data_IF_903714625389
#
_entry.id   IF_903714625389
#
_cell.length_a   1.000
_cell.length_b   1.000
_cell.length_c   1.000
_cell.angle_alpha   90.00
_cell.angle_beta   90.00
_cell.angle_gamma   90.00
#
_symmetry.space_group_name_H-M   'P 1'
#
loop_
_entity.id
_entity.type
_entity.pdbx_description
1 polymer ?
#
# COMPACT_ATOMS: atom_id res chain seq x y z
N UNK A 1 -1.96 18.83 7.63
CA UNK A 1 -0.66 18.92 8.60
C UNK A 1 -0.21 17.89 7.70
N UNK A 2 1.61 17.62 7.21
CA UNK A 2 1.79 16.64 6.85
C UNK A 2 2.23 15.50 8.26
N UNK A 3 1.86 14.81 8.09
CA UNK A 3 2.04 13.53 9.35
C UNK A 3 3.24 12.50 8.85
N UNK A 4 4.17 12.99 8.07
CA UNK A 4 5.25 12.11 7.89
C UNK A 4 6.50 12.34 8.55
N UNK A 5 7.25 11.10 8.86
CA UNK A 5 8.59 11.46 10.11
C UNK A 5 9.28 12.34 9.65
N UNK A 6 9.71 12.87 8.12
CA UNK A 6 10.56 13.78 7.52
C UNK A 6 10.12 15.01 7.67
N UNK A 7 8.75 15.51 7.76
CA UNK A 7 8.16 16.64 8.06
C UNK A 7 8.07 17.30 8.96
N UNK A 8 7.67 16.09 9.88
CA UNK A 8 8.19 16.43 11.48
C UNK A 8 9.66 17.02 12.06
N UNK A 9 10.49 15.81 11.60
CA UNK A 9 11.91 16.48 11.82
C UNK A 9 12.46 17.94 11.72
N UNK A 10 11.73 18.53 10.23
CA UNK A 10 11.41 20.04 10.00
C UNK A 10 11.36 20.59 10.36
N UNK A 11 9.45 20.66 10.86
CA UNK A 11 9.19 20.92 12.03
C UNK A 11 9.77 21.29 13.27
N UNK A 12 10.50 20.59 13.96
CA UNK A 12 11.03 20.25 15.30
C UNK A 12 12.66 20.87 15.25
N UNK A 13 13.12 21.25 14.02
CA UNK A 13 14.48 21.39 13.50
C UNK A 13 15.81 20.53 13.90
N UNK A 14 15.36 19.35 13.85
CA UNK A 14 15.84 18.10 13.59
C UNK A 14 17.57 18.43 13.09
N UNK A 15 17.24 18.35 11.77
CA UNK A 15 18.30 19.01 10.85
C UNK A 15 19.25 19.90 11.30
N UNK A 16 19.07 20.82 11.74
CA UNK A 16 19.59 21.69 11.99
C UNK A 16 20.25 21.46 12.90
N UNK A 17 19.65 21.31 14.04
CA UNK A 17 20.33 20.78 15.03
C UNK A 17 21.50 20.07 15.52
N UNK A 18 21.30 19.56 13.87
CA UNK A 18 22.59 18.21 13.38
C UNK A 18 23.34 19.14 12.75
N UNK A 19 23.42 20.19 12.42
CA UNK A 19 24.30 21.71 11.29
C UNK A 19 23.60 20.63 9.84
N UNK A 20 22.63 20.17 9.58
CA UNK A 20 22.01 20.03 8.23
C UNK A 20 21.17 20.82 7.91
N UNK A 21 21.93 20.60 6.17
CA UNK A 21 21.04 21.87 5.25
C UNK A 21 20.36 21.21 4.59
N UNK A 22 18.82 20.90 4.34
CA UNK A 22 18.11 20.44 3.93
C UNK A 22 16.95 21.25 3.01
N UNK A 23 17.31 20.50 1.65
CA UNK A 23 16.47 21.32 0.96
C UNK A 23 15.18 20.51 0.17
N UNK A 24 14.22 20.40 0.47
CA UNK A 24 12.85 19.61 -0.17
C UNK A 24 12.56 19.64 -1.13
N UNK A 25 13.07 18.36 -2.18
CA UNK A 25 12.78 18.30 -3.30
C UNK A 25 11.50 17.10 -3.74
N UNK A 26 10.04 17.65 -3.92
CA UNK A 26 8.90 16.92 -4.06
C UNK A 26 8.46 16.03 -5.40
N UNK A 27 8.70 14.97 -5.52
CA UNK A 27 8.77 14.17 -6.92
C UNK A 27 7.33 13.38 -7.15
N UNK A 28 5.99 14.26 -7.00
CA UNK A 28 4.92 14.13 -7.27
C UNK A 28 4.50 12.46 -7.04
N UNK A 29 5.10 11.93 -5.89
CA UNK A 29 4.34 10.39 -5.63
C UNK A 29 4.84 9.46 -6.27
N UNK A 30 5.84 9.91 -6.92
CA UNK A 30 6.54 8.61 -7.96
C UNK A 30 7.67 8.50 -7.31
N UNK A 31 8.12 6.81 -7.43
CA UNK A 31 8.77 6.38 -6.60
C UNK A 31 9.87 6.63 -7.35
N UNK A 32 9.36 6.16 -8.80
CA UNK A 32 10.41 5.98 -9.98
C UNK A 32 10.96 7.54 -10.34
N UNK A 33 10.60 8.41 -10.28
CA UNK A 33 11.25 10.12 -10.42
C UNK A 33 11.42 10.50 -8.85
N UNK A 34 11.64 9.75 -8.04
CA UNK A 34 12.47 9.87 -7.01
C UNK A 34 13.80 8.91 -6.86
N UNK A 35 13.85 7.65 -7.63
CA UNK A 35 14.70 6.91 -8.03
C UNK A 35 16.04 7.58 -9.79
N UNK A 36 15.07 8.16 -10.30
CA UNK A 36 16.01 8.83 -11.43
C UNK A 36 16.69 10.16 -10.93
N UNK A 37 15.83 11.22 -9.71
CA UNK A 37 16.58 12.36 -8.86
C UNK A 37 17.71 11.69 -8.56
N UNK A 38 17.98 10.71 -7.52
CA UNK A 38 19.20 10.20 -6.74
C UNK A 38 20.58 9.58 -7.87
N UNK A 39 19.78 8.79 -9.28
CA UNK A 39 20.64 8.37 -10.02
C UNK A 39 21.23 9.62 -11.02
N UNK A 40 20.97 10.90 -10.84
CA UNK A 40 21.10 12.18 -11.69
C UNK A 40 22.06 12.83 -10.71
N UNK A 41 22.02 12.62 -9.38
CA UNK A 41 22.38 13.56 -8.50
C UNK A 41 21.87 14.67 -7.94
N UNK A 42 20.59 14.98 -8.35
CA UNK A 42 19.68 15.67 -8.17
C UNK A 42 18.90 16.13 -6.64
N UNK A 43 19.20 14.68 -5.60
CA UNK A 43 19.20 14.51 -4.62
C UNK A 43 20.06 13.54 -4.16
N UNK A 44 20.23 13.94 -3.28
CA UNK A 44 21.09 13.05 -1.90
C UNK A 44 20.69 11.60 -1.11
N UNK A 45 19.13 11.79 -0.72
CA UNK A 45 18.59 10.74 0.06
C UNK A 45 16.82 10.84 -0.62
N UNK A 46 16.65 9.49 -0.38
CA UNK A 46 14.99 9.69 -0.70
C UNK A 46 13.79 8.83 0.67
N UNK A 47 13.01 8.77 0.66
CA UNK A 47 11.81 8.37 1.19
C UNK A 47 11.05 7.89 0.14
N UNK A 48 10.56 6.17 0.07
CA UNK A 48 9.78 5.89 -0.57
C UNK A 48 9.54 4.49 0.27
N UNK A 49 8.41 3.54 -0.47
CA UNK A 49 8.06 2.41 -0.33
C UNK A 49 9.30 1.42 0.13
N UNK A 50 9.72 1.05 0.72
CA UNK A 50 11.14 0.03 0.49
C UNK A 50 10.78 -1.09 -0.71
N UNK A 51 9.90 -1.25 -1.01
CA UNK A 51 9.53 -2.55 -1.65
C UNK A 51 9.49 -1.91 -3.02
N UNK A 52 9.48 -0.68 -3.30
CA UNK A 52 9.95 -0.06 -4.65
C UNK A 52 10.87 -0.17 -5.37
N UNK A 53 12.64 0.13 -4.16
CA UNK A 53 13.13 0.03 -4.40
C UNK A 53 13.92 -1.54 -4.69
N UNK A 54 13.23 -2.76 -4.89
CA UNK A 54 14.11 -4.13 -4.44
C UNK A 54 14.57 -4.20 -6.37
N UNK A 55 14.02 -3.76 -7.13
CA UNK A 55 14.25 -3.77 -8.36
C UNK A 55 15.80 -3.25 -8.78
N UNK A 56 15.54 -1.82 -8.50
CA UNK A 56 16.49 -0.94 -8.72
C UNK A 56 17.86 -1.58 -8.02
N UNK A 57 17.78 -1.70 -6.57
CA UNK A 57 18.53 -2.52 -6.63
C UNK A 57 19.43 -3.81 -6.56
N UNK A 58 18.58 -5.30 -6.86
CA UNK A 58 18.71 -5.93 -8.00
C UNK A 58 19.28 -5.65 -9.11
N UNK A 59 18.68 -4.50 -10.13
CA UNK A 59 19.61 -4.26 -10.89
C UNK A 59 21.54 -3.55 -10.65
N UNK A 60 21.72 -2.97 -9.87
CA UNK A 60 22.63 -2.65 -9.06
C UNK A 60 22.65 -1.31 -8.60
N UNK A 61 21.75 -0.30 -8.46
CA UNK A 61 21.60 0.71 -8.19
C UNK A 61 22.63 0.71 -7.39
N UNK A 62 23.49 1.77 -6.87
CA UNK A 62 24.73 2.02 -6.23
C UNK A 62 23.30 3.02 -5.22
N UNK A 63 22.77 2.43 -4.11
CA UNK A 63 22.46 2.92 -3.09
C UNK A 63 21.88 2.05 -1.95
N UNK A 64 21.91 2.49 -0.79
CA UNK A 64 21.79 2.03 0.64
C UNK A 64 20.35 1.80 1.03
N UNK A 65 19.72 1.23 1.86
CA UNK A 65 18.39 1.06 2.54
C UNK A 65 18.96 1.45 3.65
N UNK A 66 18.68 2.48 4.46
CA UNK A 66 19.46 3.14 5.95
C UNK A 66 18.36 2.77 7.39
N UNK A 67 17.22 3.43 6.90
CA UNK A 67 16.16 3.15 8.46
C UNK A 67 14.91 3.10 7.49
N UNK A 68 13.78 2.39 8.29
CA UNK A 68 12.49 2.31 8.11
C UNK A 68 11.77 3.10 8.85
N UNK A 69 11.05 4.50 7.98
CA UNK A 69 10.19 5.46 8.37
C UNK A 69 8.77 5.44 9.31
N UNK A 70 8.52 4.22 8.76
CA UNK A 70 7.16 3.71 9.33
C UNK A 70 6.95 2.48 8.22
N UNK A 71 5.59 1.63 9.19
CA UNK A 71 5.17 0.43 7.81
C UNK A 71 3.42 0.47 8.49
N UNK A 72 2.81 -0.38 8.36
CA UNK A 72 1.75 -0.81 8.41
C UNK A 72 0.62 0.05 7.85
N UNK A 73 1.22 0.68 6.62
CA UNK A 73 0.08 1.62 5.67
C UNK A 73 -0.65 0.82 4.19
N UNK A 74 0.25 -0.34 4.08
CA UNK A 74 -0.66 -1.27 3.79
C UNK A 74 -1.75 -2.18 3.93
N UNK A 75 -3.37 -2.12 3.13
CA UNK A 75 -4.21 -2.67 4.16
C UNK A 75 -4.90 -3.87 2.61
N UNK A 76 -5.64 -4.47 3.35
CA UNK A 76 -5.77 -5.28 2.44
C UNK A 76 -8.00 -5.43 2.48
N UNK A 77 -8.74 -4.63 1.93
CA UNK A 77 -9.65 -4.66 1.30
C UNK A 77 -10.56 -5.54 0.89
N UNK A 78 -12.06 -5.91 1.40
CA UNK A 78 -12.72 -7.09 0.60
C UNK A 78 -13.85 -6.14 0.94
N UNK A 79 -15.07 -6.90 0.14
CA UNK A 79 -16.27 -6.47 0.12
C UNK A 79 -16.83 -6.82 1.52
N UNK A 80 -17.88 -5.99 1.84
CA UNK A 80 -18.89 -6.07 3.85
C UNK A 80 -19.04 -7.85 3.25
N UNK A 81 -19.71 -8.13 2.48
CA UNK A 81 -20.60 -9.22 2.54
C UNK A 81 -19.46 -10.68 2.27
N UNK A 82 -18.18 -10.28 1.99
CA UNK A 82 -17.10 -11.21 1.70
C UNK A 82 -17.27 -12.27 2.81
N UNK A 83 -17.19 -13.65 2.58
CA UNK A 83 -16.89 -14.62 3.68
C UNK A 83 -15.33 -14.53 3.70
N UNK A 84 -14.79 -13.80 3.99
CA UNK A 84 -13.39 -13.44 4.02
C UNK A 84 -12.97 -14.14 5.70
N UNK A 85 -12.34 -15.25 5.72
CA UNK A 85 -11.90 -16.31 6.78
C UNK A 85 -10.50 -15.44 7.57
N UNK A 86 -9.90 -14.86 6.64
CA UNK A 86 -7.89 -15.02 6.93
C UNK A 86 -7.65 -14.87 5.63
N UNK A 87 -6.27 -15.01 5.26
CA UNK A 87 -5.37 -15.19 4.24
C UNK A 87 -5.26 -16.65 3.68
N UNK A 88 -5.73 -17.46 4.37
CA UNK A 88 -6.41 -18.65 3.88
C UNK A 88 -7.45 -18.57 2.65
N UNK A 89 -8.30 -17.86 2.86
CA UNK A 89 -9.22 -17.68 1.53
C UNK A 89 -9.37 -17.02 0.50
N UNK A 90 -7.88 -16.36 0.34
CA UNK A 90 -7.07 -15.81 -0.74
C UNK A 90 -6.84 -16.52 -1.71
N UNK A 91 -6.69 -18.34 -1.57
CA UNK A 91 -6.68 -19.44 -2.24
C UNK A 91 -7.40 -19.26 -3.05
N UNK A 92 -7.12 -19.59 -4.61
CA UNK A 92 -8.06 -19.71 -5.72
C UNK A 92 -8.37 -17.93 -6.03
N UNK A 93 -8.42 -16.71 -5.31
CA UNK A 93 -9.10 -16.17 -5.86
C UNK A 93 -8.12 -14.66 -6.61
N UNK A 94 -8.99 -13.86 -6.76
CA UNK A 94 -8.23 -12.61 -7.62
C UNK A 94 -8.21 -11.39 -6.39
N UNK A 95 -6.63 -11.40 -6.58
CA UNK A 95 -6.18 -10.18 -6.05
C UNK A 95 -5.54 -8.73 -6.76
N UNK A 96 -6.68 -7.72 -6.22
CA UNK A 96 -6.17 -6.33 -7.28
C UNK A 96 -5.17 -5.98 -6.46
N UNK A 97 -4.53 -5.30 -7.42
CA UNK A 97 -3.31 -4.17 -7.37
C UNK A 97 -3.34 -2.87 -7.74
N UNK A 98 -2.60 -2.36 -7.17
CA UNK A 98 -2.54 -0.57 -8.15
C UNK A 98 -1.45 -1.25 -9.33
N UNK A 99 -0.63 -1.94 -9.29
CA UNK A 99 0.56 -1.87 -10.10
C UNK A 99 1.06 -3.26 -10.17
N UNK A 100 1.50 -4.12 -11.29
CA UNK A 100 2.09 -5.09 -11.21
C UNK A 100 3.62 -5.87 -10.47
N UNK A 101 4.52 -4.28 -10.25
CA UNK A 101 5.84 -4.42 -9.54
C UNK A 101 5.53 -3.75 -7.63
N UNK A 102 3.74 -3.34 -7.57
CA UNK A 102 3.60 -2.39 -6.50
C UNK A 102 4.31 -3.17 -5.25
N UNK A 103 4.02 -2.72 -4.36
CA UNK A 103 4.65 -2.82 -2.74
C UNK A 103 3.68 -3.19 -2.06
N UNK A 104 2.50 -3.22 -2.49
CA UNK A 104 1.23 -3.83 -2.56
C UNK A 104 1.35 -5.11 -2.56
N UNK A 105 1.78 -6.14 -3.78
CA UNK A 105 1.51 -6.53 -4.36
C UNK A 105 2.98 -7.51 -3.90
N UNK A 106 4.16 -6.76 -3.59
CA UNK A 106 4.99 -7.69 -3.39
C UNK A 106 5.07 -8.09 -1.50
N UNK A 107 4.09 -7.01 -0.65
CA UNK A 107 4.32 -7.50 0.34
C UNK A 107 3.08 -8.31 0.68
N UNK A 108 2.15 -8.12 -0.31
CA UNK A 108 1.24 -9.39 0.31
C UNK A 108 1.44 -10.95 -0.37
N UNK A 109 2.23 -10.81 -1.47
CA UNK A 109 3.38 -12.02 -1.95
C UNK A 109 3.82 -12.35 -0.78
N UNK A 110 4.97 -11.91 0.15
CA UNK A 110 5.76 -12.55 0.59
C UNK A 110 4.85 -13.26 2.06
N UNK A 111 3.44 -11.93 2.39
CA UNK A 111 2.89 -12.64 3.71
C UNK A 111 1.97 -14.05 3.29
N UNK A 112 1.60 -14.18 1.88
CA UNK A 112 0.83 -15.48 1.44
C UNK A 112 1.71 -16.27 1.53
N UNK A 113 3.18 -16.22 0.83
CA UNK A 113 3.77 -17.22 1.27
C UNK A 113 4.25 -18.13 2.08
N UNK A 114 4.62 -16.64 3.66
CA UNK A 114 4.58 -16.93 4.74
C UNK A 114 3.78 -18.23 5.59
N UNK A 115 2.14 -17.73 5.10
CA UNK A 115 1.41 -18.31 5.05
C UNK A 115 1.23 -19.77 4.60
N UNK A 116 1.82 -20.31 3.31
CA UNK A 116 2.31 -21.66 3.14
C UNK A 116 1.15 -21.58 1.19
N UNK A 117 0.63 -20.34 1.38
CA UNK A 117 -0.32 -20.20 -0.01
C UNK A 117 1.11 -19.47 -1.18
N UNK A 118 1.15 -20.43 -2.12
CA UNK A 118 1.75 -19.76 -3.37
C UNK A 118 1.49 -18.47 -4.00
N UNK A 119 2.10 -17.08 -3.93
CA UNK A 119 1.77 -16.35 -4.30
C UNK A 119 1.37 -15.98 -6.10
N UNK A 120 1.97 -16.91 -6.90
CA UNK A 120 2.44 -17.50 -8.37
C UNK A 120 0.95 -18.29 -8.60
N UNK A 121 1.08 -19.55 -8.23
CA UNK A 121 0.29 -19.74 -8.66
C UNK A 121 -0.90 -20.60 -8.26
N UNK A 122 -1.64 -19.97 -6.80
CA UNK A 122 -2.75 -20.00 -5.79
C UNK A 122 -3.49 -19.15 -5.71
N UNK A 123 -3.29 -17.15 -6.34
CA UNK A 123 -4.04 -16.16 -6.62
C UNK A 123 -3.62 -16.11 -7.80
N UNK A 124 -4.53 -14.97 -8.14
CA UNK A 124 -4.57 -14.52 -9.76
C UNK A 124 -4.38 -12.60 -9.50
N UNK A 125 -3.24 -11.95 -9.80
CA UNK A 125 -3.00 -10.99 -9.55
C UNK A 125 -3.74 -9.62 -10.82
N UNK A 126 -4.83 -8.85 -10.24
CA UNK A 126 -5.03 -8.12 -11.39
C UNK A 126 -5.17 -6.36 -11.52
N UNK A 127 -4.76 -5.57 -11.83
CA UNK A 127 -4.50 -4.24 -11.75
C UNK A 127 -5.37 -3.77 -12.11
N UNK A 128 -6.17 -2.64 -11.15
CA UNK A 128 -7.12 -1.91 -10.73
C UNK A 128 -6.32 -0.30 -10.54
N UNK A 129 -6.71 0.40 -10.89
CA UNK A 129 -6.36 1.97 -11.20
C UNK A 129 -6.49 2.26 -9.76
N UNK A 130 -6.03 2.81 -9.14
CA UNK A 130 -6.62 3.65 -7.70
C UNK A 130 -8.00 4.04 -7.41
N UNK A 131 -8.23 5.06 -8.70
CA UNK A 131 -9.33 6.06 -8.81
C UNK A 131 -10.96 4.37 -9.28
N UNK A 132 -10.19 3.89 -9.60
CA UNK A 132 -11.42 2.54 -9.51
C UNK A 132 -11.57 1.19 -8.30
N UNK A 133 -11.18 1.96 -7.11
CA UNK A 133 -11.29 1.51 -5.97
C UNK A 133 -12.37 1.30 -5.72
N UNK A 134 -13.25 1.72 -5.29
CA UNK A 134 -14.70 1.33 -5.22
C UNK A 134 -15.47 0.95 -6.04
N UNK A 135 -15.05 1.81 -6.95
CA UNK A 135 -16.20 0.81 -8.36
C UNK A 135 -15.82 -0.54 -8.20
N UNK A 136 -14.30 -1.16 -8.24
CA UNK A 136 -14.36 -2.66 -8.48
C UNK A 136 -14.86 -3.17 -7.13
N UNK A 137 -15.11 -3.16 -5.99
CA UNK A 137 -15.49 -3.35 -5.09
C UNK A 137 -17.04 -2.97 -5.33
N UNK A 138 -17.46 -2.62 -5.28
CA UNK A 138 -18.69 -2.20 -5.84
C UNK A 138 -20.05 -2.91 -7.12
N UNK A 139 -18.67 -2.86 -8.25
CA UNK A 139 -19.16 -4.28 -8.70
C UNK A 139 -18.73 -5.60 -8.68
N UNK A 140 -18.05 -5.93 -8.06
CA UNK A 140 -18.03 -7.14 -7.02
C UNK A 140 -19.53 -7.39 -6.43
N UNK A 141 -20.24 -6.70 -6.26
CA UNK A 141 -21.49 -6.80 -5.61
C UNK A 141 -22.87 -7.16 -6.85
N UNK A 142 -22.22 -6.66 -8.04
CA UNK A 142 -23.28 -6.99 -9.08
C UNK A 142 -23.34 -8.47 -9.92
N UNK A 143 -21.76 -8.66 -9.64
CA UNK A 143 -21.29 -10.21 -10.47
C UNK A 143 -21.73 -11.30 -9.65
N UNK A 144 -23.07 -11.55 -9.18
CA UNK A 144 -23.42 -12.62 -8.54
C UNK A 144 -22.78 -14.19 -9.36
N UNK A 145 -22.80 -14.17 -10.21
CA UNK A 145 -22.38 -15.33 -11.50
C UNK A 145 -20.66 -15.45 -11.91
N UNK A 146 -19.97 -14.13 -11.42
CA UNK A 146 -18.60 -14.83 -11.80
C UNK A 146 -17.87 -15.07 -9.91
N UNK A 147 -17.30 -16.33 -9.75
CA UNK A 147 -16.80 -16.94 -9.04
C UNK A 147 -15.10 -16.44 -8.52
N UNK A 148 -15.16 -15.27 -9.45
CA UNK A 148 -14.24 -13.93 -8.71
C UNK A 148 -14.37 -12.71 -7.51
N UNK A 149 -13.96 -13.84 -6.42
CA UNK A 149 -14.23 -12.30 -5.37
C UNK A 149 -13.09 -11.92 -5.02
N UNK A 150 -12.87 -10.42 -5.76
CA UNK A 150 -12.35 -10.08 -5.40
C UNK A 150 -12.28 -8.77 -4.24
N UNK A 151 -10.81 -8.99 -3.76
CA UNK A 151 -9.99 -8.34 -3.01
C UNK A 151 -8.83 -7.63 -3.19
N UNK A 152 -8.79 -6.57 -3.15
CA UNK A 152 -8.40 -5.26 -3.21
C UNK A 152 -6.99 -4.69 -2.12
N UNK A 153 -6.24 -4.12 -3.05
CA UNK A 153 -5.11 -3.86 -1.84
C UNK A 153 -5.24 -2.30 -2.01
N UNK A 154 -4.78 -1.69 -0.67
CA UNK A 154 -4.74 -0.36 -0.32
C UNK A 154 -3.79 0.29 0.25
N UNK A 155 -3.28 1.46 -0.39
CA UNK A 155 -2.27 2.14 0.66
C UNK A 155 -2.85 3.01 1.46
N UNK A 156 -2.63 3.29 2.79
CA UNK A 156 -3.25 4.48 3.29
C UNK A 156 -3.33 5.80 2.99
N UNK A 157 -4.19 6.32 1.82
CA UNK A 157 -4.02 7.23 0.64
C UNK A 157 -5.57 8.08 0.52
N UNK A 158 -6.14 6.63 0.74
CA UNK A 158 -7.54 6.53 0.01
C UNK A 158 -8.56 6.87 1.27
N UNK A 159 -9.21 8.46 1.29
CA UNK A 159 -9.64 8.80 2.89
C UNK A 159 -11.40 8.03 2.04
N UNK A 160 -11.82 7.17 1.01
CA UNK A 160 -13.07 6.98 0.67
C UNK A 160 -13.32 6.02 1.40
N UNK A 161 -13.24 5.39 2.16
CA UNK A 161 -13.40 3.80 2.63
C UNK A 161 -13.66 4.01 4.23
N UNK A 162 -14.91 4.09 5.02
CA UNK A 162 -15.01 3.47 6.31
C UNK A 162 -15.15 2.15 6.05
N UNK A 163 -14.10 1.85 7.34
CA UNK A 163 -13.64 1.08 7.50
C UNK A 163 -13.45 0.42 8.66
N UNK A 164 -14.00 -1.41 9.14
CA UNK A 164 -14.05 -1.60 10.42
C UNK A 164 -13.03 -2.96 10.83
N UNK A 165 -12.25 -2.22 11.84
CA UNK A 165 -10.59 -2.79 11.25
C UNK A 165 -10.51 -4.37 12.38
N UNK A 166 -10.07 -5.23 12.30
CA UNK A 166 -9.86 -6.33 12.75
C UNK A 166 -8.23 -6.74 12.70
N UNK A 167 -7.53 -6.94 13.31
CA UNK A 167 -6.06 -7.29 14.29
C UNK A 167 -5.50 -8.40 14.31
N UNK A 168 -4.35 -8.83 13.62
CA UNK A 168 -4.02 -9.96 13.61
C UNK A 168 -2.92 -10.27 13.47
N UNK A 169 -2.27 -10.76 15.21
CA UNK A 169 -1.03 -11.11 16.12
C UNK A 169 0.15 -10.54 15.87
N UNK A 170 1.09 -10.46 16.52
CA UNK A 170 2.06 -9.56 17.45
C UNK A 170 3.37 -9.42 16.81
N UNK A 171 3.23 -9.88 15.61
CA UNK A 171 5.10 -10.44 15.18
C UNK A 171 5.95 -9.23 14.52
N UNK A 172 5.18 -8.42 13.59
CA UNK A 172 5.88 -7.51 12.41
C UNK A 172 4.76 -7.11 11.86
N UNK A 173 4.36 -5.80 11.55
CA UNK A 173 3.36 -5.21 10.79
C UNK A 173 2.60 -5.44 10.49
N UNK A 174 1.57 -5.54 11.32
CA UNK A 174 0.50 -6.36 10.91
C UNK A 174 -0.34 -5.81 9.76
N UNK A 175 -0.86 -6.67 8.66
CA UNK A 175 -1.84 -6.02 7.92
C UNK A 175 -2.99 -5.55 8.27
N UNK A 176 -3.60 -4.40 8.26
CA UNK A 176 -4.97 -4.11 8.63
C UNK A 176 -5.92 -4.77 7.67
N UNK A 177 -6.81 -5.45 8.20
CA UNK A 177 -8.13 -6.05 7.64
C UNK A 177 -9.22 -4.78 7.69
N UNK A 178 -9.40 -4.22 6.50
CA UNK A 178 -10.28 -3.30 7.02
C UNK A 178 -11.73 -3.33 5.42
N UNK A 179 -12.66 -3.86 6.30
CA UNK A 179 -13.70 -3.72 5.93
C UNK A 179 -14.91 -2.54 4.72
N UNK A 180 -14.47 -2.65 3.48
CA UNK A 180 -15.60 -1.27 3.22
C UNK A 180 -16.67 -1.28 3.37
N UNK A 181 -17.42 0.06 4.13
CA UNK A 181 -18.61 0.28 4.83
C UNK A 181 -18.93 1.52 3.17
N UNK A 182 -20.30 1.46 3.28
CA UNK A 182 -21.07 2.22 2.26
C UNK A 182 -20.57 3.87 2.36
N UNK A 183 -20.64 4.38 1.31
CA UNK A 183 -20.76 6.06 1.08
C UNK A 183 -22.59 6.51 2.04
N UNK A 184 -21.90 7.20 3.02
CA UNK A 184 -22.75 7.85 3.63
C UNK A 184 -23.13 9.19 2.52
N UNK A 185 -24.37 8.88 2.07
CA UNK A 185 -25.05 10.63 0.48
C UNK A 185 -24.88 11.05 2.24
N UNK A 186 -24.26 12.45 1.84
CA UNK A 186 -24.39 13.70 2.21
C UNK A 186 -25.94 13.81 2.74
N UNK A 187 -26.40 13.69 3.87
CA UNK A 187 -27.69 13.92 4.33
C UNK A 187 -28.84 15.32 3.71
N UNK A 188 -29.52 14.69 3.37
CA UNK A 188 -30.65 15.65 3.09
C UNK A 188 -31.54 15.42 4.48
N UNK A 189 -31.73 17.15 5.21
CA UNK A 189 -32.42 16.74 6.58
C UNK A 189 -32.99 18.05 6.18
N UNK A 190 -33.93 18.38 7.17
CA UNK A 190 -35.07 19.59 7.04
C UNK A 190 -34.52 21.10 7.35
#
# INVERSE_FOLDING_TARGET
MPRGPVAVAEQQKIFSKYNLDVEFVNFGNSTDVLLEAIATGKADAGVGMALRWLKALEQGFDVKLTAGTHGGCLNLLTAKDSPFGGLESLKGQTIGVTDMAGPDKNFFAILLKRHGIDPISDVQWKVYPADLLSVALGQARNRRHQRQRAVQLSSAGDRQVSADRQQYDRGLCQPQLLRAGGEREPGAGP
#
